data_IF_155853810552
#
_entry.id   IF_155853810552
#
_cell.length_a   1.000
_cell.length_b   1.000
_cell.length_c   1.000
_cell.angle_alpha   90.00
_cell.angle_beta   90.00
_cell.angle_gamma   90.00
#
_symmetry.space_group_name_H-M   'P 1'
#
loop_
_entity.id
_entity.type
_entity.pdbx_description
1 polymer ?
#
# COMPACT_ATOMS: atom_id res chain seq x y z
N UNK A 1 -16.55 15.60 2.57
CA UNK A 1 -16.13 15.94 3.15
C UNK A 1 -14.62 16.34 2.57
N UNK A 2 -14.02 17.43 2.22
CA UNK A 2 -12.86 17.93 1.77
C UNK A 2 -12.69 19.46 1.53
N UNK A 3 -11.02 19.50 1.51
CA UNK A 3 -10.63 20.89 1.56
C UNK A 3 -11.71 21.98 1.04
N UNK A 4 -12.17 21.61 -0.12
CA UNK A 4 -13.33 22.51 -0.16
C UNK A 4 -14.88 22.16 0.31
N UNK A 5 -15.89 22.87 0.68
CA UNK A 5 -17.08 22.50 0.96
C UNK A 5 -18.06 22.94 -0.35
N UNK A 6 -17.99 21.67 -1.10
CA UNK A 6 -19.00 21.55 -2.36
C UNK A 6 -20.47 21.59 -2.08
N UNK A 7 -21.20 22.45 -2.28
CA UNK A 7 -22.82 22.05 -1.90
C UNK A 7 -23.35 20.94 -2.97
N UNK A 8 -23.79 20.08 -2.10
CA UNK A 8 -24.70 18.86 -2.94
C UNK A 8 -25.45 18.99 -3.67
N UNK A 9 -25.98 20.02 -4.16
CA UNK A 9 -26.10 21.01 -5.48
C UNK A 9 -25.79 20.47 -6.43
N UNK A 10 -23.97 21.05 -6.46
CA UNK A 10 -22.86 21.10 -7.31
C UNK A 10 -22.61 19.54 -7.33
N UNK A 11 -22.93 18.83 -6.77
CA UNK A 11 -22.17 17.22 -6.60
C UNK A 11 -23.25 16.86 -7.91
N UNK A 12 -24.80 16.99 -7.46
CA UNK A 12 -25.72 16.92 -8.52
C UNK A 12 -25.93 17.28 -9.76
N UNK A 13 -25.65 18.67 -9.87
CA UNK A 13 -25.20 19.17 -11.01
C UNK A 13 -23.90 18.50 -11.85
N UNK A 14 -22.75 18.46 -11.17
CA UNK A 14 -21.84 17.79 -11.47
C UNK A 14 -21.88 16.36 -12.33
N UNK A 15 -23.10 15.49 -11.78
CA UNK A 15 -23.18 14.08 -11.99
C UNK A 15 -23.81 13.88 -13.18
N UNK A 16 -24.94 14.91 -13.56
CA UNK A 16 -26.19 15.78 -14.18
C UNK A 16 -25.25 16.05 -15.60
N UNK A 17 -24.75 17.04 -15.68
CA UNK A 17 -24.06 17.88 -16.63
C UNK A 17 -22.58 18.58 -16.22
N UNK A 18 -21.56 17.82 -16.83
CA UNK A 18 -19.99 17.93 -16.87
C UNK A 18 -20.21 19.12 -17.50
N UNK A 19 -20.03 19.89 -16.93
CA UNK A 19 -19.61 21.59 -17.43
C UNK A 19 -17.95 21.31 -16.82
N UNK A 20 -17.56 21.79 -18.20
CA UNK A 20 -15.53 21.56 -18.16
C UNK A 20 -15.16 23.11 -17.34
N UNK A 21 -15.99 23.95 -17.75
CA UNK A 21 -15.66 25.22 -17.16
C UNK A 21 -15.58 25.72 -15.46
N UNK A 22 -16.14 24.66 -14.85
CA UNK A 22 -16.38 24.46 -13.57
C UNK A 22 -15.34 23.71 -13.10
N UNK A 23 -14.33 24.64 -11.94
CA UNK A 23 -13.41 23.69 -11.57
C UNK A 23 -13.90 22.62 -10.25
N UNK A 24 -14.71 23.02 -9.63
CA UNK A 24 -15.19 21.98 -8.64
C UNK A 24 -16.08 20.69 -9.36
N UNK A 25 -16.69 20.46 -10.92
CA UNK A 25 -17.28 19.53 -11.32
C UNK A 25 -15.58 18.68 -11.83
N UNK A 26 -14.94 19.53 -12.43
CA UNK A 26 -13.32 18.78 -12.35
C UNK A 26 -12.87 17.91 -11.37
N UNK A 27 -12.63 18.41 -10.18
CA UNK A 27 -12.21 17.74 -9.09
C UNK A 27 -12.99 16.51 -8.42
N UNK A 28 -14.61 16.67 -8.69
CA UNK A 28 -15.63 16.04 -8.05
C UNK A 28 -15.18 15.02 -8.84
N UNK A 29 -15.11 14.70 -10.43
CA UNK A 29 -14.66 13.73 -11.28
C UNK A 29 -13.22 13.36 -11.83
N UNK A 30 -11.87 14.24 -11.67
CA UNK A 30 -10.82 13.49 -11.85
C UNK A 30 -9.94 13.17 -10.35
N UNK A 31 -10.62 13.98 -9.26
CA UNK A 31 -10.20 13.42 -8.01
C UNK A 31 -11.21 12.82 -6.69
N UNK A 32 -12.37 13.31 -7.07
CA UNK A 32 -13.17 12.40 -5.98
C UNK A 32 -13.66 11.12 -6.41
N UNK A 33 -13.82 11.04 -7.37
CA UNK A 33 -14.97 9.67 -8.37
C UNK A 33 -13.82 8.43 -8.35
N UNK A 34 -12.58 8.70 -9.17
CA UNK A 34 -11.75 8.01 -9.01
C UNK A 34 -11.17 6.80 -7.38
N UNK A 35 -11.22 7.34 -6.58
CA UNK A 35 -10.81 7.51 -4.98
C UNK A 35 -12.09 6.97 -4.84
N UNK A 36 -12.82 7.26 -4.83
CA UNK A 36 -14.09 6.35 -4.26
C UNK A 36 -14.35 5.29 -5.00
N UNK A 37 -14.28 5.09 -6.36
CA UNK A 37 -14.26 3.36 -7.01
C UNK A 37 -13.24 2.92 -6.58
N UNK A 38 -12.18 3.40 -6.44
CA UNK A 38 -10.59 2.29 -5.95
C UNK A 38 -10.91 2.15 -4.45
N UNK A 39 -11.77 3.15 -3.55
CA UNK A 39 -11.92 2.38 -2.49
C UNK A 39 -13.10 1.32 -2.28
N UNK A 40 -14.20 1.40 -3.34
CA UNK A 40 -15.16 0.40 -3.01
C UNK A 40 -14.56 -0.39 -3.47
N UNK A 41 -13.90 -1.21 -4.55
CA UNK A 41 -13.40 -2.07 -5.71
C UNK A 41 -12.55 -2.64 -4.66
N UNK A 42 -11.35 -1.90 -3.70
CA UNK A 42 -10.88 -2.16 -2.88
C UNK A 42 -11.85 -3.04 -1.55
N UNK A 43 -12.36 -2.63 -1.34
CA UNK A 43 -13.12 -2.58 -0.41
C UNK A 43 -14.13 -3.93 -0.35
N UNK A 44 -14.72 -4.24 -1.34
CA UNK A 44 -15.31 -5.48 -1.78
C UNK A 44 -14.50 -6.80 -2.37
N UNK A 45 -13.14 -6.54 -2.56
CA UNK A 45 -12.05 -7.31 -3.12
C UNK A 45 -11.46 -8.06 -1.56
N UNK A 46 -11.37 -6.85 -0.57
CA UNK A 46 -10.92 -6.99 0.74
C UNK A 46 -12.30 -8.19 1.42
N UNK A 47 -13.47 -7.90 1.12
CA UNK A 47 -14.21 -8.16 1.75
C UNK A 47 -14.62 -9.50 1.20
N UNK A 48 -14.62 -10.26 0.31
CA UNK A 48 -14.38 -11.44 -0.51
C UNK A 48 -13.45 -12.22 -0.19
N UNK A 49 -12.01 -11.61 -0.53
CA UNK A 49 -11.03 -12.44 0.60
C UNK A 49 -11.00 -13.01 1.81
N UNK A 50 -11.46 -11.85 2.87
CA UNK A 50 -11.94 -12.25 4.16
C UNK A 50 -12.93 -13.38 4.23
N UNK A 51 -13.66 -13.50 3.14
CA UNK A 51 -15.46 -14.29 3.48
C UNK A 51 -14.59 -15.93 3.09
N UNK A 52 -13.34 -15.81 1.44
CA UNK A 52 -13.05 -16.91 1.51
C UNK A 52 -12.02 -17.67 2.32
N UNK A 53 -11.16 -16.86 3.19
CA UNK A 53 -10.65 -17.25 3.66
C UNK A 53 -11.22 -18.01 5.16
N UNK A 54 -12.05 -17.41 5.56
CA UNK A 54 -12.78 -17.87 6.89
C UNK A 54 -13.86 -19.09 6.48
N UNK A 55 -14.45 -18.61 5.28
CA UNK A 55 -15.09 -19.91 4.95
C UNK A 55 -13.96 -21.58 4.70
N UNK A 56 -12.77 -21.44 4.43
CA UNK A 56 -11.87 -22.14 4.03
C UNK A 56 -11.01 -22.47 5.21
N UNK A 57 -10.79 -21.46 5.98
CA UNK A 57 -10.15 -21.93 7.98
C UNK A 57 -11.35 -22.14 8.66
N UNK A 58 -12.40 -22.49 7.94
CA UNK A 58 -13.67 -22.05 9.19
C UNK A 58 -13.39 -21.58 10.33
N UNK A 59 -12.69 -20.03 10.31
CA UNK A 59 -12.13 -19.68 11.27
C UNK A 59 -12.78 -18.34 11.40
N UNK A 60 -13.21 -17.19 11.98
CA UNK A 60 -13.65 -16.39 11.89
C UNK A 60 -12.63 -15.24 12.06
N UNK A 61 -12.02 -15.77 13.09
CA UNK A 61 -10.59 -14.72 13.10
C UNK A 61 -9.09 -14.47 12.13
N UNK A 62 -9.43 -15.44 11.00
CA UNK A 62 -8.49 -15.40 10.12
C UNK A 62 -8.66 -14.79 8.78
N UNK A 63 -7.92 -13.37 8.99
CA UNK A 63 -7.55 -12.17 8.55
C UNK A 63 -6.13 -12.49 7.35
N UNK A 64 -6.66 -12.31 5.81
CA UNK A 64 -5.62 -12.34 4.87
C UNK A 64 -4.37 -11.40 4.67
N UNK A 65 -4.94 -10.18 5.75
CA UNK A 65 -3.25 -8.97 5.68
C UNK A 65 -1.88 -9.58 6.37
N UNK A 66 -2.38 -10.79 7.58
CA UNK A 66 -1.67 -11.36 8.47
C UNK A 66 -0.27 -12.07 7.93
N UNK A 67 -0.20 -12.35 6.72
CA UNK A 67 0.90 -13.07 5.56
C UNK A 67 1.89 -12.06 5.05
N UNK A 68 2.41 -10.90 5.90
CA UNK A 68 3.50 -10.27 5.32
C UNK A 68 2.71 -9.81 4.14
N UNK A 69 1.98 -10.21 2.91
CA UNK A 69 1.49 -9.04 1.68
C UNK A 69 1.84 -7.95 2.03
N UNK A 70 1.46 -6.91 2.97
CA UNK A 70 1.54 -5.41 2.87
C UNK A 70 2.98 -4.95 3.03
N UNK A 71 3.61 -5.49 3.64
CA UNK A 71 5.45 -5.32 4.37
C UNK A 71 5.69 -5.58 2.90
N UNK A 72 5.16 -6.47 1.85
CA UNK A 72 6.45 -7.56 0.84
C UNK A 72 5.56 -6.09 -0.80
N UNK A 73 4.64 -5.47 -0.14
CA UNK A 73 4.04 -5.15 -1.55
C UNK A 73 4.64 -3.55 -0.95
N UNK A 74 4.49 -3.14 -0.07
CA UNK A 74 5.96 -1.55 0.61
C UNK A 74 7.15 -2.17 0.26
N UNK A 75 7.77 -2.71 0.44
CA UNK A 75 9.27 -3.06 0.29
C UNK A 75 9.71 -2.93 -1.30
N UNK A 76 8.54 -3.91 -1.83
CA UNK A 76 8.77 -3.67 -3.15
C UNK A 76 8.98 -2.18 -4.22
N UNK A 77 7.38 -1.65 -3.66
CA UNK A 77 7.43 -0.19 -3.97
C UNK A 77 8.25 0.36 -3.89
N UNK A 78 9.23 0.74 -2.02
CA UNK A 78 10.06 1.54 -2.81
C UNK A 78 11.25 1.02 -2.95
N UNK A 79 11.59 -0.54 -3.14
CA UNK A 79 12.50 -0.22 -3.88
C UNK A 79 12.57 -0.64 -5.74
N UNK A 80 11.45 -0.46 -6.04
CA UNK A 80 10.84 0.27 -7.32
C UNK A 80 11.59 2.05 -7.20
N UNK A 81 11.02 2.52 -6.34
CA UNK A 81 11.23 3.69 -6.20
C UNK A 81 12.66 3.94 -6.55
N UNK A 82 13.33 3.39 -5.30
CA UNK A 82 14.80 4.05 -5.29
C UNK A 82 15.86 3.32 -6.09
N UNK A 83 15.09 2.41 -6.40
CA UNK A 83 16.39 1.49 -7.58
C UNK A 83 15.89 1.60 -9.18
N UNK A 84 14.75 1.85 -9.70
CA UNK A 84 14.25 2.12 -10.71
C UNK A 84 14.04 2.91 -10.80
N UNK A 85 13.93 4.04 -10.17
CA UNK A 85 13.18 5.86 -10.19
C UNK A 85 11.65 6.08 -10.81
N UNK A 86 11.21 4.74 -10.38
CA UNK A 86 9.73 4.57 -11.12
C UNK A 86 9.18 5.81 -10.39
N UNK A 87 8.31 6.75 -10.77
CA UNK A 87 7.72 7.64 -9.77
C UNK A 87 6.45 8.03 -10.57
N UNK A 88 5.88 6.77 -11.78
CA UNK A 88 3.63 6.85 -12.04
C UNK A 88 3.81 6.05 -11.35
N UNK A 89 1.97 6.86 -10.56
CA UNK A 89 1.38 5.60 -10.13
C UNK A 89 0.78 4.25 -10.36
N UNK A 90 0.59 4.28 -11.84
CA UNK A 90 0.23 2.60 -12.39
C UNK A 90 1.53 1.76 -12.24
N UNK A 91 2.91 2.60 -12.58
CA UNK A 91 3.47 1.76 -12.24
C UNK A 91 3.86 0.90 -11.10
N UNK A 92 3.61 1.99 -9.73
CA UNK A 92 3.88 1.27 -8.25
C UNK A 92 2.79 0.14 -7.96
N UNK A 93 1.38 0.08 -8.89
CA UNK A 93 0.84 -0.73 -8.58
C UNK A 93 1.26 -2.50 -9.31
N UNK A 94 1.94 -2.60 -9.85
CA UNK A 94 2.87 -3.38 -10.36
C UNK A 94 3.78 -4.14 -9.46
N UNK A 95 4.50 -3.24 -9.17
CA UNK A 95 5.70 -4.20 -7.93
C UNK A 95 5.19 -3.94 -6.73
N UNK A 96 4.10 -3.38 -6.39
CA UNK A 96 3.28 -3.70 -4.90
C UNK A 96 2.39 -5.46 -4.98
N UNK A 97 2.21 -5.32 -6.29
CA UNK A 97 1.12 -6.54 -6.42
C UNK A 97 2.09 -7.81 -6.57
N UNK A 98 2.96 -7.29 -7.51
CA UNK A 98 4.43 -8.50 -7.80
C UNK A 98 5.08 -8.60 -6.31
N UNK A 99 5.43 -7.63 -5.04
CA UNK A 99 6.48 -7.85 -3.79
C UNK A 99 4.93 -8.39 -2.86
N UNK A 100 3.62 -8.07 -2.86
CA UNK A 100 2.85 -9.03 -2.57
C UNK A 100 2.63 -10.11 -2.63
N UNK A 101 2.49 -10.62 -3.62
CA UNK A 101 2.52 -12.15 -4.10
C UNK A 101 3.73 -12.87 -3.90
N UNK A 102 5.43 -12.59 -3.95
CA UNK A 102 6.20 -12.97 -3.37
C UNK A 102 6.46 -13.35 -2.12
N UNK A 103 5.44 -12.32 -1.42
CA UNK A 103 5.87 -12.17 0.00
C UNK A 103 4.79 -13.31 0.56
N UNK A 104 3.98 -13.21 -0.16
CA UNK A 104 2.60 -14.30 0.46
C UNK A 104 3.20 -16.01 -0.46
N UNK A 105 4.03 -16.22 -1.14
CA UNK A 105 4.34 -17.19 -2.00
C UNK A 105 5.50 -17.70 -0.74
N UNK A 106 6.21 -16.70 -0.51
CA UNK A 106 7.62 -17.34 0.80
C UNK A 106 7.17 -17.49 2.01
N UNK A 107 5.85 -16.86 2.60
CA UNK A 107 5.42 -17.32 3.75
C UNK A 107 4.95 -18.60 3.84
N UNK A 108 3.84 -19.10 2.46
CA UNK A 108 3.42 -20.37 2.40
C UNK A 108 4.39 -20.67 1.88
N UNK A 109 5.62 -21.42 1.31
CA UNK A 109 6.51 -22.01 0.82
C UNK A 109 7.03 -22.56 2.13
N UNK A 110 7.61 -21.00 2.87
CA UNK A 110 8.48 -21.67 4.51
C UNK A 110 7.66 -22.72 5.59
N UNK A 111 5.67 -22.24 5.01
CA UNK A 111 4.83 -22.76 6.34
C UNK A 111 5.12 -24.47 5.45
N UNK A 112 4.92 -24.78 4.27
CA UNK A 112 5.22 -25.76 3.58
C UNK A 112 6.41 -26.64 3.92
N UNK A 113 7.52 -26.37 3.97
CA UNK A 113 8.85 -26.33 4.77
C UNK A 113 9.04 -27.20 6.00
N UNK A 114 8.19 -26.06 6.69
CA UNK A 114 8.39 -26.67 8.51
C UNK A 114 7.73 -27.75 8.84
N UNK A 115 8.28 -28.43 9.87
CA UNK A 115 8.12 -29.63 10.22
C UNK A 115 6.26 -30.02 10.92
N UNK A 116 5.36 -28.77 10.64
CA UNK A 116 4.28 -28.57 11.76
C UNK A 116 3.39 -28.22 10.17
N UNK A 117 3.70 -27.84 8.56
CA UNK A 117 3.31 -27.16 7.72
C UNK A 117 2.27 -26.33 7.71
N UNK A 118 1.33 -25.66 6.67
CA UNK A 118 0.98 -24.78 6.95
C UNK A 118 -0.27 -24.78 7.94
N UNK A 119 0.19 -24.36 8.94
CA UNK A 119 -0.64 -24.03 10.28
C UNK A 119 -0.86 -22.86 10.37
N UNK A 120 -2.61 -22.43 11.36
CA UNK A 120 -2.71 -20.87 11.37
C UNK A 120 -1.65 -20.19 12.00
N UNK A 121 -0.57 -21.05 13.13
CA UNK A 121 0.17 -20.33 13.75
C UNK A 121 1.66 -19.83 13.21
N UNK A 122 1.93 -21.08 12.22
CA UNK A 122 3.18 -20.95 11.40
C UNK A 122 2.98 -19.89 10.40
N UNK A 123 1.98 -19.90 10.02
CA UNK A 123 1.31 -18.71 8.81
C UNK A 123 1.65 -17.16 9.87
N UNK A 124 1.11 -17.25 11.10
CA UNK A 124 1.11 -15.83 11.62
C UNK A 124 2.57 -15.61 11.79
N UNK A 125 3.40 -16.77 12.68
CA UNK A 125 5.12 -15.90 12.53
C UNK A 125 5.89 -16.01 11.57
N UNK A 126 5.60 -16.76 10.49
CA UNK A 126 6.71 -16.46 9.53
C UNK A 126 5.88 -14.77 8.57
N UNK A 127 4.78 -14.63 8.82
CA UNK A 127 4.47 -13.66 8.54
C UNK A 127 4.83 -12.36 8.98
N UNK A 128 4.90 -12.43 10.50
CA UNK A 128 5.89 -11.52 11.62
C UNK A 128 7.38 -11.41 10.81
N UNK A 129 7.26 -12.51 10.85
CA UNK A 129 9.07 -12.83 10.33
C UNK A 129 9.36 -12.02 9.15
N UNK A 130 8.70 -12.14 7.98
CA UNK A 130 8.65 -11.50 6.46
C UNK A 130 8.88 -9.84 6.76
N UNK A 131 7.67 -9.79 7.61
CA UNK A 131 6.88 -8.45 8.03
C UNK A 131 8.53 -7.32 8.49
N UNK A 132 8.78 -8.08 9.65
CA UNK A 132 10.00 -7.47 10.64
C UNK A 132 11.13 -7.27 9.62
N UNK A 133 11.55 -8.43 8.29
CA UNK A 133 12.94 -8.20 7.75
C UNK A 133 12.56 -7.46 6.75
N UNK A 134 11.37 -7.03 5.96
CA UNK A 134 10.66 -6.10 5.05
C UNK A 134 11.17 -4.30 5.65
N UNK A 135 10.68 -4.42 6.89
CA UNK A 135 10.47 -3.19 7.37
C UNK A 135 11.90 -2.70 7.64
N UNK A 136 12.56 -3.94 8.43
CA UNK A 136 14.02 -3.24 8.49
C UNK A 136 14.87 -3.06 7.04
N UNK A 137 14.39 -3.93 5.94
CA UNK A 137 15.17 -3.39 4.94
C UNK A 137 14.72 -2.24 4.32
N UNK A 138 13.35 -2.09 4.28
CA UNK A 138 12.74 -0.06 3.73
C UNK A 138 13.54 0.52 4.86
N UNK A 139 13.58 0.72 5.72
CA UNK A 139 14.39 1.32 7.14
C UNK A 139 15.84 1.98 6.93
N UNK A 140 16.18 0.71 6.27
CA UNK A 140 17.80 0.50 5.69
C UNK A 140 17.99 1.26 4.34
N UNK A 141 17.21 1.24 3.42
CA UNK A 141 17.26 1.73 2.12
C UNK A 141 16.77 4.06 2.33
N UNK A 142 15.83 4.08 3.35
CA UNK A 142 15.42 5.08 3.59
C UNK A 142 16.54 6.00 4.51
N UNK A 143 17.37 5.38 5.29
CA UNK A 143 18.55 5.85 5.96
C UNK A 143 20.00 6.11 4.77
N UNK A 144 20.21 5.22 3.49
CA UNK A 144 21.13 5.37 2.85
C UNK A 144 20.69 6.16 2.05
N UNK A 145 19.36 6.95 1.79
CA UNK A 145 18.73 7.60 0.78
C UNK A 145 18.92 9.03 1.69
N UNK A 146 18.71 9.00 2.97
CA UNK A 146 19.10 10.27 3.41
C UNK A 146 20.18 11.06 2.65
N UNK A 147 20.11 12.46 2.19
CA UNK A 147 21.38 13.33 1.85
C UNK A 147 22.41 13.64 3.45
N UNK A 148 23.51 13.74 3.24
CA UNK A 148 24.35 13.67 4.42
C UNK A 148 23.78 14.98 5.58
N UNK A 149 23.59 14.86 6.80
CA UNK A 149 23.21 15.90 7.68
C UNK A 149 23.73 17.21 6.92
N UNK A 150 22.60 18.38 7.52
CA UNK A 150 22.86 19.97 7.17
C UNK A 150 23.61 20.59 7.85
N UNK A 151 24.65 19.93 9.05
CA UNK A 151 25.71 19.90 9.30
C UNK A 151 27.02 20.34 8.48
N UNK A 152 26.99 20.00 7.49
CA UNK A 152 28.10 20.46 6.76
C UNK A 152 27.74 21.70 5.55
N UNK A 153 26.75 22.50 6.21
CA UNK A 153 26.02 23.56 5.47
C UNK A 153 26.45 24.97 6.67
N UNK A 154 26.54 24.55 7.59
CA UNK A 154 27.05 25.50 8.42
C UNK A 154 28.56 25.98 8.83
N UNK A 155 29.26 24.57 8.28
CA UNK A 155 30.85 24.85 8.73
C UNK A 155 31.14 26.19 7.43
N UNK A 156 30.19 26.01 6.50
CA UNK A 156 30.52 27.22 5.15
C UNK A 156 29.90 28.39 5.01
N UNK A 157 28.98 28.72 6.12
CA UNK A 157 28.60 30.25 7.01
C UNK A 157 29.62 30.77 7.74
N UNK A 158 31.61 30.75 7.48
CA UNK A 158 32.03 31.58 8.29
C UNK A 158 31.84 32.74 8.74
N UNK A 159 30.95 32.04 10.49
CA UNK A 159 31.15 33.39 11.44
C UNK A 159 32.43 32.55 12.16
N UNK A 160 33.11 33.33 12.15
CA UNK A 160 34.29 33.88 13.05
C UNK A 160 34.35 35.07 13.63
#
# INVERSE_FOLDING_TARGET
>A
MGVRDIPLAAVWEALLGHDHSNADHGVIWNQRMPRTLIGLLAGVALGVAGALLQGLTRNPIADPGLLGINAGASLAVVSAIALFGVTDPAGFVWFAFVGGATAAALVYAAATLGPEGPTPVTLILLGAAVTATATSAITLMLLTDQPASPSTAAGRWGLR
#
